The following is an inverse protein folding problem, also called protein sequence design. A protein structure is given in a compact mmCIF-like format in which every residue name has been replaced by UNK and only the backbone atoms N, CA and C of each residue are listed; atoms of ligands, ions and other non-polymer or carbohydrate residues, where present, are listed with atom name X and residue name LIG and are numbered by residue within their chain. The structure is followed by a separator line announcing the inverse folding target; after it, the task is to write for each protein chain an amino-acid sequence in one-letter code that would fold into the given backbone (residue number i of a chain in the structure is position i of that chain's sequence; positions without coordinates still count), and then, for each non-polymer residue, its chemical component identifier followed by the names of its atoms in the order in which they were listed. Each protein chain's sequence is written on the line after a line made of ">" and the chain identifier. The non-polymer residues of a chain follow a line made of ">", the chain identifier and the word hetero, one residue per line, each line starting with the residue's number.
data_IF_522521871217
#
_entry.id   IF_522521871217
#
_cell.length_a   1.000
_cell.length_b   1.000
_cell.length_c   1.000
_cell.angle_alpha   90.00
_cell.angle_beta   90.00
_cell.angle_gamma   90.00
#
_symmetry.space_group_name_H-M   'P 1'
#
loop_
_entity.id
_entity.type
_entity.pdbx_description
1 polymer ?
#
# COMPACT_ATOMS: atom_id res chain seq x y z
N UNK A 1 79.64 -21.40 -65.61
CA UNK A 1 78.66 -21.11 -66.49
C UNK A 1 77.19 -21.26 -66.04
N UNK A 2 76.27 -20.10 -66.22
CA UNK A 2 74.98 -19.94 -66.09
C UNK A 2 74.27 -20.29 -64.75
N UNK A 3 74.52 -18.62 -64.39
CA UNK A 3 73.70 -17.93 -63.21
C UNK A 3 72.46 -18.05 -63.02
N UNK A 4 71.80 -18.44 -62.18
CA UNK A 4 70.26 -18.67 -61.95
C UNK A 4 69.58 -17.80 -61.06
N UNK A 5 69.50 -16.32 -60.72
CA UNK A 5 69.30 -15.52 -60.06
C UNK A 5 67.33 -15.96 -59.97
N UNK A 6 67.42 -16.41 -58.42
CA UNK A 6 65.96 -16.37 -57.93
C UNK A 6 65.12 -15.31 -57.29
N UNK A 7 64.43 -14.84 -57.88
CA UNK A 7 63.38 -13.52 -57.18
C UNK A 7 62.90 -14.09 -56.18
N UNK A 8 63.00 -13.71 -54.89
CA UNK A 8 62.28 -13.85 -53.86
C UNK A 8 60.86 -12.86 -53.94
N UNK A 9 59.92 -12.92 -54.10
CA UNK A 9 58.53 -12.46 -53.97
C UNK A 9 58.24 -11.86 -52.21
N UNK A 10 58.49 -10.55 -52.05
CA UNK A 10 58.02 -9.99 -50.38
C UNK A 10 56.93 -10.22 -50.61
N UNK A 11 55.79 -10.77 -49.98
CA UNK A 11 54.18 -10.92 -50.31
C UNK A 11 54.34 -10.45 -48.91
N UNK A 12 53.50 -8.49 -48.68
CA UNK A 12 53.26 -8.15 -47.71
C UNK A 12 51.73 -8.49 -47.40
N UNK A 13 51.95 -8.75 -45.62
CA UNK A 13 50.74 -9.54 -45.59
C UNK A 13 50.09 -8.04 -44.61
N UNK A 14 48.73 -7.99 -44.87
CA UNK A 14 47.87 -6.75 -44.35
C UNK A 14 47.58 -6.80 -42.78
N UNK A 15 48.32 -6.33 -42.08
CA UNK A 15 47.85 -6.06 -40.72
C UNK A 15 46.31 -5.25 -40.64
N UNK A 16 45.54 -5.76 -40.55
CA UNK A 16 43.95 -5.35 -39.79
C UNK A 16 44.02 -4.85 -38.22
N UNK A 17 43.98 -3.31 -38.54
CA UNK A 17 43.89 -2.89 -37.12
C UNK A 17 42.80 -3.31 -36.56
N UNK A 18 42.36 -3.85 -36.21
CA UNK A 18 41.14 -3.93 -35.12
C UNK A 18 40.55 -3.29 -34.15
N UNK A 19 40.70 -1.89 -34.24
CA UNK A 19 39.68 -1.30 -33.14
C UNK A 19 38.62 -1.46 -32.57
N UNK A 20 39.32 -2.05 -31.72
CA UNK A 20 37.96 -2.00 -30.46
C UNK A 20 37.50 -0.80 -29.63
N UNK A 21 36.44 -0.62 -30.07
CA UNK A 21 35.23 0.57 -29.87
C UNK A 21 34.70 -0.17 -28.12
N UNK A 22 35.72 0.18 -27.29
CA UNK A 22 34.94 -0.19 -26.02
C UNK A 22 34.04 1.01 -26.26
N UNK A 23 32.22 0.78 -26.42
CA UNK A 23 31.53 1.41 -25.30
C UNK A 23 31.59 1.10 -24.15
N UNK A 24 32.21 2.40 -23.41
CA UNK A 24 31.77 2.66 -22.00
C UNK A 24 30.28 3.06 -22.20
N UNK A 25 29.41 1.86 -21.30
CA UNK A 25 28.24 2.36 -20.91
C UNK A 25 28.25 2.65 -19.72
N UNK A 26 28.36 4.37 -19.93
CA UNK A 26 28.23 5.18 -18.40
C UNK A 26 26.66 4.83 -17.74
N UNK A 27 27.55 3.86 -16.91
CA UNK A 27 26.18 3.20 -15.98
C UNK A 27 25.85 4.90 -15.46
N UNK A 28 24.56 5.29 -15.28
CA UNK A 28 24.03 6.39 -14.80
C UNK A 28 23.98 5.85 -13.28
N UNK A 29 25.00 7.28 -12.27
CA UNK A 29 25.00 7.08 -10.66
C UNK A 29 23.73 6.22 -10.46
N UNK A 30 23.58 5.22 -9.89
CA UNK A 30 22.56 4.82 -8.89
C UNK A 30 22.05 5.86 -8.17
N UNK A 31 21.11 6.24 -8.26
CA UNK A 31 20.54 7.49 -7.19
C UNK A 31 20.47 7.04 -6.37
N UNK A 32 21.32 7.23 -4.89
CA UNK A 32 20.79 7.00 -3.53
C UNK A 32 19.22 7.02 -3.12
N UNK A 33 18.81 6.06 -2.67
CA UNK A 33 17.37 6.50 -2.01
C UNK A 33 17.33 7.65 -1.45
N UNK A 34 16.77 8.16 -1.47
CA UNK A 34 16.22 9.71 -0.45
C UNK A 34 14.62 9.93 0.04
N UNK A 35 14.34 10.29 1.06
CA UNK A 35 13.09 10.37 1.84
C UNK A 35 13.40 12.06 2.08
N UNK A 36 11.99 12.48 1.66
CA UNK A 36 11.44 14.04 1.99
C UNK A 36 10.05 13.60 2.54
N UNK A 37 9.64 14.85 3.56
CA UNK A 37 8.16 15.45 3.81
C UNK A 37 7.62 15.95 2.76
N UNK A 38 6.59 15.26 2.34
CA UNK A 38 5.45 15.84 1.47
C UNK A 38 4.05 16.97 1.67
N UNK A 39 3.74 16.41 2.70
CA UNK A 39 2.96 17.11 3.33
C UNK A 39 2.94 16.95 5.08
N UNK A 40 1.78 17.35 5.70
CA UNK A 40 2.14 17.46 7.38
C UNK A 40 2.91 18.74 7.54
N UNK A 41 3.10 19.18 8.94
CA UNK A 41 3.76 20.07 9.61
C UNK A 41 4.26 19.55 11.15
N UNK A 42 3.81 17.91 11.21
CA UNK A 42 4.39 17.48 12.50
C UNK A 42 3.26 17.69 13.53
N UNK A 43 1.90 18.47 13.47
CA UNK A 43 1.32 19.14 14.25
C UNK A 43 -0.32 18.04 14.45
N UNK A 44 -0.80 17.55 15.21
CA UNK A 44 -2.19 16.79 15.25
C UNK A 44 -3.24 18.06 14.86
N UNK A 45 -3.29 18.00 13.87
CA UNK A 45 -4.86 18.98 13.76
C UNK A 45 -4.92 18.55 11.89
N UNK A 46 -6.18 18.98 11.36
CA UNK A 46 -6.93 18.71 9.73
C UNK A 46 -7.10 20.48 9.90
N UNK A 47 -6.06 21.10 8.89
CA UNK A 47 -5.91 22.40 8.81
C UNK A 47 -5.14 22.52 7.39
N UNK A 48 -4.90 24.41 6.77
CA UNK A 48 -4.09 24.35 6.20
C UNK A 48 -4.65 24.54 4.47
N UNK A 49 -6.15 24.29 4.26
CA UNK A 49 -6.43 24.37 3.40
C UNK A 49 -6.37 25.39 1.85
N UNK A 50 -6.16 25.51 0.93
CA UNK A 50 -5.78 26.51 -0.03
C UNK A 50 -4.29 27.00 0.13
N UNK A 51 -3.34 26.27 1.17
CA UNK A 51 -1.99 26.47 1.03
C UNK A 51 -1.02 25.28 0.79
N UNK A 52 -0.05 25.33 0.93
CA UNK A 52 1.22 23.99 1.10
C UNK A 52 1.32 23.05 1.85
N UNK A 53 1.24 22.00 1.25
CA UNK A 53 0.51 20.80 1.74
C UNK A 53 1.98 20.42 2.85
N UNK A 54 3.11 21.02 2.90
CA UNK A 54 3.93 20.66 3.72
C UNK A 54 3.94 21.81 4.73
N UNK A 55 3.30 22.65 4.61
CA UNK A 55 2.78 23.59 5.80
C UNK A 55 1.79 23.11 6.66
N UNK A 56 0.57 22.34 5.77
CA UNK A 56 -0.63 22.14 6.71
C UNK A 56 -0.89 21.22 7.61
N UNK A 57 -2.17 21.06 8.84
CA UNK A 57 -1.38 20.03 9.62
C UNK A 57 -2.32 19.17 9.38
N UNK A 58 -1.73 17.80 9.94
CA UNK A 58 -2.43 16.25 9.06
C UNK A 58 -2.67 15.83 10.30
N UNK A 59 -3.53 15.05 10.50
CA UNK A 59 -4.27 14.04 11.86
C UNK A 59 -4.07 12.61 11.44
N UNK A 60 -3.07 12.22 11.92
CA UNK A 60 -2.66 10.57 11.66
C UNK A 60 -3.04 10.48 10.22
N UNK A 61 -2.31 10.50 9.23
CA UNK A 61 -2.60 9.92 8.11
C UNK A 61 -2.40 8.62 7.44
N UNK A 62 -3.19 7.86 6.78
CA UNK A 62 -3.42 6.75 6.63
C UNK A 62 -3.02 6.17 5.45
N UNK A 63 -4.43 5.89 5.22
CA UNK A 63 -5.02 5.44 3.87
C UNK A 63 -4.18 6.91 2.70
N UNK A 64 -3.28 6.37 1.31
CA UNK A 64 -2.78 6.71 0.51
C UNK A 64 -3.28 6.37 -0.74
N UNK A 65 -3.19 7.27 -1.60
CA UNK A 65 -3.66 6.79 -3.27
C UNK A 65 -3.67 8.03 -3.84
N UNK A 66 -3.33 7.64 -5.27
CA UNK A 66 -3.53 8.69 -6.32
C UNK A 66 -4.56 8.56 -7.15
N UNK A 67 -5.18 9.55 -8.17
CA UNK A 67 -6.65 9.73 -8.26
C UNK A 67 -6.13 9.36 -9.74
N UNK A 68 -7.26 9.30 -10.71
CA UNK A 68 -7.38 9.09 -12.24
C UNK A 68 -6.84 10.53 -12.41
N UNK A 69 -6.65 11.90 -11.76
CA UNK A 69 -6.74 12.81 -12.17
C UNK A 69 -5.00 13.12 -11.90
N UNK A 70 -4.32 12.09 -11.62
CA UNK A 70 -2.91 12.52 -11.43
C UNK A 70 -2.14 12.71 -10.25
N UNK A 71 -3.86 13.07 -9.08
CA UNK A 71 -3.51 13.51 -7.77
C UNK A 71 -2.81 12.92 -6.83
N UNK A 72 -2.46 13.40 -5.72
CA UNK A 72 -2.48 12.49 -4.54
C UNK A 72 -3.99 12.95 -3.28
N UNK A 73 -4.08 11.73 -2.84
CA UNK A 73 -4.99 11.58 -1.77
C UNK A 73 -4.77 11.04 -0.71
N UNK A 74 -4.98 11.59 0.49
CA UNK A 74 -4.68 11.09 1.75
C UNK A 74 -5.97 11.15 2.79
N UNK A 75 -6.06 10.05 3.31
CA UNK A 75 -6.97 9.93 4.66
C UNK A 75 -6.58 10.12 5.58
N UNK A 76 -6.83 10.84 6.75
CA UNK A 76 -6.96 11.53 7.97
C UNK A 76 -7.47 10.63 8.83
N UNK A 77 -6.95 9.83 9.94
CA UNK A 77 -7.82 8.54 10.43
C UNK A 77 -8.75 9.76 11.82
N UNK A 78 -7.58 10.42 12.46
CA UNK A 78 -8.10 11.37 13.91
C UNK A 78 -8.90 12.57 13.23
N UNK A 79 -8.24 12.59 12.26
CA UNK A 79 -8.62 13.89 10.91
C UNK A 79 -10.11 14.06 10.70
N UNK A 80 -10.75 12.46 10.68
CA UNK A 80 -12.12 12.98 10.09
C UNK A 80 -12.10 13.26 8.68
N UNK A 81 -11.17 13.14 7.79
CA UNK A 81 -11.47 13.82 6.61
C UNK A 81 -10.49 12.97 5.28
N UNK A 82 -10.85 13.37 4.21
CA UNK A 82 -9.73 13.14 2.95
C UNK A 82 -9.41 14.24 2.50
N UNK A 83 -7.73 14.26 2.30
CA UNK A 83 -7.62 15.45 1.53
C UNK A 83 -6.53 15.27 0.30
N UNK A 84 -6.69 15.58 -0.91
CA UNK A 84 -6.12 16.23 -1.93
C UNK A 84 -5.20 17.25 -2.00
N UNK A 85 -3.63 16.53 -2.83
CA UNK A 85 -2.44 17.65 -2.92
C UNK A 85 -2.65 17.77 -4.26
N UNK A 86 -2.78 18.74 -4.73
CA UNK A 86 -2.50 19.22 -6.25
C UNK A 86 -1.29 19.01 -6.62
N UNK A 87 -1.24 19.16 -7.91
CA UNK A 87 0.06 19.38 -8.65
C UNK A 87 1.23 20.13 -8.14
N UNK A 88 0.81 21.21 -7.56
CA UNK A 88 1.15 22.84 -7.41
C UNK A 88 1.77 22.66 -6.06
N UNK A 89 1.67 21.46 -5.49
CA UNK A 89 1.60 20.92 -3.92
C UNK A 89 0.51 21.79 -2.48
N UNK A 90 -0.64 22.30 -3.32
CA UNK A 90 -2.03 22.97 -2.64
C UNK A 90 -2.33 21.82 -2.09
N UNK A 91 -3.02 21.59 -0.42
CA UNK A 91 -3.99 20.91 0.38
C UNK A 91 -5.00 21.18 -0.26
N UNK A 92 -6.35 20.53 -0.11
CA UNK A 92 -7.48 20.50 0.05
C UNK A 92 -8.79 19.98 0.44
N UNK A 93 -9.74 19.95 1.24
CA UNK A 93 -10.21 18.76 1.71
C UNK A 93 -11.31 18.56 0.78
N UNK A 94 -11.61 17.10 0.67
CA UNK A 94 -12.50 16.95 -0.50
C UNK A 94 -13.79 15.88 0.11
N UNK A 95 -13.64 14.88 1.49
CA UNK A 95 -14.49 14.65 2.30
C UNK A 95 -14.69 14.65 3.71
N UNK A 96 -15.22 14.99 4.36
CA UNK A 96 -15.35 15.01 5.77
C UNK A 96 -15.16 16.27 6.46
N UNK A 97 -16.25 16.72 7.41
CA UNK A 97 -15.85 18.30 8.24
C UNK A 97 -15.13 18.11 9.10
N UNK A 98 -13.77 17.31 9.36
CA UNK A 98 -13.56 17.68 10.75
C UNK A 98 -13.70 17.10 11.86
N UNK A 99 -14.70 16.70 11.76
CA UNK A 99 -15.19 16.25 12.95
C UNK A 99 -16.33 14.69 13.37
N UNK A 100 -15.91 13.91 13.81
CA UNK A 100 -16.40 12.45 13.97
C UNK A 100 -18.21 12.42 13.69
N UNK A 101 -18.36 11.35 12.97
CA UNK A 101 -19.67 11.17 12.65
C UNK A 101 -20.32 10.44 11.41
N UNK A 102 -21.41 10.09 11.55
CA UNK A 102 -21.92 9.50 10.11
C UNK A 102 -23.26 10.33 9.66
N UNK A 103 -22.85 11.10 8.46
CA UNK A 103 -24.01 11.69 7.94
C UNK A 103 -23.70 12.04 6.36
N UNK A 104 -24.45 12.63 5.79
CA UNK A 104 -23.90 13.41 4.51
C UNK A 104 -24.17 12.91 3.20
N UNK A 105 -25.22 11.42 3.42
CA UNK A 105 -25.38 10.79 2.02
C UNK A 105 -26.42 11.40 0.98
N UNK A 106 -26.42 11.59 -0.08
CA UNK A 106 -26.66 12.42 -1.33
C UNK A 106 -26.59 13.57 -1.29
N UNK A 107 -25.29 14.37 -0.21
CA UNK A 107 -25.22 15.86 0.05
C UNK A 107 -23.56 15.61 -0.66
N UNK A 108 -22.60 17.26 -0.66
CA UNK A 108 -21.33 17.01 -0.48
C UNK A 108 -20.73 16.56 -0.10
N UNK A 109 -19.87 15.82 -0.26
CA UNK A 109 -18.57 14.90 0.35
C UNK A 109 -17.87 15.85 1.39
N UNK A 110 -17.64 16.83 0.87
CA UNK A 110 -16.51 18.17 2.30
C UNK A 110 -17.90 18.53 3.57
N UNK A 111 -18.96 18.23 3.00
CA UNK A 111 -20.45 18.46 4.07
C UNK A 111 -20.40 17.57 5.20
N UNK A 112 -19.90 16.06 4.78
CA UNK A 112 -20.75 14.72 4.90
C UNK A 112 -19.72 14.74 6.66
N UNK A 113 -20.05 14.13 7.72
CA UNK A 113 -19.33 13.82 8.66
C UNK A 113 -19.05 12.23 8.61
N UNK A 114 -17.41 12.13 8.30
CA UNK A 114 -16.48 10.63 8.52
C UNK A 114 -15.96 10.47 10.34
N UNK A 115 -15.94 8.86 10.44
CA UNK A 115 -15.55 8.82 11.61
C UNK A 115 -14.39 7.65 11.56
N UNK A 116 -13.47 8.38 11.26
CA UNK A 116 -11.78 7.06 11.81
C UNK A 116 -11.81 6.63 9.82
N UNK A 117 -11.95 7.24 8.84
CA UNK A 117 -11.41 7.22 7.30
C UNK A 117 -9.94 6.51 7.97
N UNK A 118 -9.85 5.27 7.19
CA UNK A 118 -8.72 4.25 7.33
C UNK A 118 -8.03 4.49 5.92
N UNK A 119 -9.04 3.46 4.79
CA UNK A 119 -8.46 3.58 3.74
C UNK A 119 -9.19 4.33 2.34
N UNK A 120 -8.66 4.38 1.17
CA UNK A 120 -8.89 4.78 0.54
C UNK A 120 -8.54 4.46 -1.00
N UNK A 121 -9.11 4.05 -1.83
CA UNK A 121 -9.03 3.65 -3.27
C UNK A 121 -10.00 4.22 -4.40
N UNK A 122 -9.58 4.47 -5.51
CA UNK A 122 -10.16 4.86 -6.35
C UNK A 122 -10.72 3.46 -6.98
N UNK A 123 -12.19 3.11 -7.63
CA UNK A 123 -12.83 2.21 -8.11
C UNK A 123 -12.42 2.33 -10.06
N UNK A 124 -12.59 1.50 -10.04
CA UNK A 124 -12.96 1.21 -12.01
C UNK A 124 -13.92 2.34 -12.44
N UNK A 125 -14.39 2.44 -11.71
CA UNK A 125 -15.64 3.53 -11.94
C UNK A 125 -15.64 5.04 -11.96
N UNK A 126 -14.12 5.29 -11.54
CA UNK A 126 -13.08 6.24 -11.30
C UNK A 126 -13.98 6.84 -9.68
N UNK A 127 -14.87 6.50 -8.79
CA UNK A 127 -15.11 7.32 -7.65
C UNK A 127 -14.40 6.76 -6.73
N UNK A 128 -14.33 7.56 -5.80
CA UNK A 128 -13.61 7.60 -4.70
C UNK A 128 -14.22 6.50 -3.25
N UNK A 129 -13.63 5.34 -3.12
CA UNK A 129 -14.07 4.56 -2.30
C UNK A 129 -13.12 4.72 -0.53
N UNK A 130 -14.05 4.96 0.34
CA UNK A 130 -13.14 5.61 1.88
C UNK A 130 -13.71 4.20 2.39
N UNK A 131 -12.65 3.25 3.02
CA UNK A 131 -13.51 2.65 4.38
C UNK A 131 -13.79 3.18 5.61
N UNK A 132 -14.86 4.27 5.91
CA UNK A 132 -15.45 4.46 7.19
C UNK A 132 -15.27 4.00 8.70
N UNK A 133 -13.94 3.42 9.21
CA UNK A 133 -14.09 2.33 10.19
C UNK A 133 -14.97 2.24 11.11
N UNK A 134 -14.91 3.61 12.08
CA UNK A 134 -15.91 3.88 13.11
C UNK A 134 -17.64 4.07 12.86
N UNK A 135 -17.68 3.92 11.95
CA UNK A 135 -18.81 4.26 11.08
C UNK A 135 -19.70 2.43 10.90
N UNK A 136 -18.73 1.88 10.48
CA UNK A 136 -18.69 0.67 10.00
C UNK A 136 -19.24 0.42 8.63
N UNK A 137 -19.14 1.63 7.61
CA UNK A 137 -19.45 1.49 6.09
C UNK A 137 -18.11 1.66 5.49
N UNK A 138 -18.27 0.82 4.26
CA UNK A 138 -17.54 1.47 2.99
C UNK A 138 -18.75 3.33 2.72
N UNK A 139 -18.08 4.11 2.56
CA UNK A 139 -18.29 5.22 1.76
C UNK A 139 -17.55 5.20 -0.01
N UNK A 140 -19.09 5.62 -0.61
CA UNK A 140 -18.16 6.10 -1.85
C UNK A 140 -18.60 7.64 -2.63
N UNK A 141 -17.65 8.39 -2.37
CA UNK A 141 -17.40 9.83 -3.45
C UNK A 141 -17.29 9.54 -5.18
N UNK A 142 -18.70 10.19 -5.80
CA UNK A 142 -18.82 10.62 -7.03
C UNK A 142 -17.44 11.75 -7.15
N UNK A 143 -16.67 11.42 -7.91
CA UNK A 143 -15.69 12.84 -7.62
C UNK A 143 -16.17 13.85 -9.51
N UNK A 144 -17.10 13.48 -9.84
CA UNK A 144 -17.65 14.32 -11.22
C UNK A 144 -18.70 15.22 -10.13
N UNK A 145 -19.43 15.02 -9.60
CA UNK A 145 -20.25 15.69 -8.52
C UNK A 145 -20.04 15.86 -7.10
N UNK A 146 -19.05 15.23 -6.92
CA UNK A 146 -18.48 15.28 -5.37
C UNK A 146 -19.55 14.88 -4.66
N UNK A 147 -20.42 14.04 -4.82
CA UNK A 147 -21.34 13.21 -4.00
C UNK A 147 -21.18 12.18 -3.47
N UNK A 148 -20.97 12.29 -1.75
CA UNK A 148 -21.02 10.90 -1.20
C UNK A 148 -22.21 10.72 -0.50
N UNK A 149 -22.25 9.01 -1.02
CA UNK A 149 -22.83 7.75 -0.65
C UNK A 149 -22.54 6.45 0.20
N UNK A 150 -23.23 6.11 0.92
CA UNK A 150 -22.88 4.54 1.62
C UNK A 150 -22.97 3.29 0.22
N UNK A 151 -21.91 3.12 0.38
CA UNK A 151 -22.11 2.37 -1.02
C UNK A 151 -22.01 0.24 0.39
N UNK A 152 -21.69 0.12 1.15
CA UNK A 152 -21.94 -1.17 1.75
C UNK A 152 -21.57 -0.52 3.57
N UNK A 153 -22.26 -1.74 4.31
CA UNK A 153 -22.59 -1.10 5.59
C UNK A 153 -23.75 -0.90 6.44
N UNK A 154 -24.21 -0.97 7.26
CA UNK A 154 -26.02 -0.83 7.55
C UNK A 154 -25.61 0.59 8.51
N UNK A 155 -23.82 0.97 8.98
CA UNK A 155 -23.74 1.84 9.70
C UNK A 155 -23.62 0.96 11.40
N UNK A 156 -24.27 0.18 11.54
CA UNK A 156 -24.18 -0.96 12.61
C UNK A 156 -23.11 -1.72 13.39
N UNK A 157 -22.47 -1.86 14.04
CA UNK A 157 -21.30 -3.29 13.85
C UNK A 157 -21.58 -4.42 13.77
N UNK A 158 -21.02 -5.46 13.11
CA UNK A 158 -22.21 -6.64 13.25
C UNK A 158 -21.12 -7.93 12.13
N UNK A 159 -21.61 -9.18 12.09
CA UNK A 159 -21.73 -9.65 10.93
C UNK A 159 -22.89 -10.28 10.44
N UNK A 160 -23.53 -10.07 8.85
CA UNK A 160 -24.31 -10.43 8.43
C UNK A 160 -24.57 -10.25 6.93
N UNK A 161 -25.25 -10.74 6.01
CA UNK A 161 -25.53 -10.12 4.70
C UNK A 161 -24.65 -10.65 3.97
N UNK A 162 -24.05 -11.83 4.03
CA UNK A 162 -23.62 -12.95 3.29
C UNK A 162 -24.93 -13.84 1.94
N UNK A 163 -24.17 -13.25 1.25
CA UNK A 163 -25.28 -13.51 -0.40
C UNK A 163 -26.08 -12.61 -0.32
N UNK A 164 -26.33 -11.57 0.36
CA UNK A 164 -26.90 -10.06 -0.20
C UNK A 164 -26.59 -8.77 -0.43
N UNK A 165 -27.34 -7.69 -0.36
CA UNK A 165 -26.74 -6.78 -1.03
C UNK A 165 -25.94 -5.95 0.00
N UNK A 166 -24.64 -5.57 -0.56
CA UNK A 166 -23.71 -4.66 0.20
C UNK A 166 -23.98 -3.98 1.30
N UNK A 167 -25.14 -2.98 0.53
CA UNK A 167 -25.89 -1.62 1.92
C UNK A 167 -26.67 -2.41 2.88
N UNK A 168 -27.28 -3.82 2.82
CA UNK A 168 -27.61 -4.19 4.08
C UNK A 168 -27.10 -5.31 4.60
N UNK A 169 -25.73 -5.23 4.29
CA UNK A 169 -24.88 -6.08 5.54
C UNK A 169 -24.14 -5.65 6.72
N UNK A 170 -23.89 -6.18 8.11
CA UNK A 170 -23.08 -5.74 8.59
C UNK A 170 -21.85 -5.98 8.64
N UNK A 171 -20.95 -4.54 9.27
CA UNK A 171 -19.86 -4.93 8.95
C UNK A 171 -19.43 -4.19 10.58
N UNK A 172 -17.92 -4.97 10.65
CA UNK A 172 -17.64 -4.06 12.01
C UNK A 172 -15.95 -3.81 12.27
N UNK A 173 -15.78 -2.52 11.77
CA UNK A 173 -14.58 -1.88 11.54
C UNK A 173 -13.91 -2.85 10.61
N UNK A 174 -14.79 -2.10 9.69
CA UNK A 174 -13.67 -2.29 8.00
C UNK A 174 -12.25 -1.21 7.87
N UNK A 175 -11.35 -1.74 7.62
CA UNK A 175 -10.35 -1.08 7.62
C UNK A 175 -9.56 -0.83 6.40
N UNK A 176 -9.22 -2.24 5.29
CA UNK A 176 -8.50 -1.76 4.46
C UNK A 176 -10.15 -2.18 3.01
N UNK A 177 -9.42 -1.72 2.11
CA UNK A 177 -10.57 -2.39 0.71
C UNK A 177 -9.45 -1.96 -0.41
N UNK A 178 -9.39 -2.75 -1.20
CA UNK A 178 -9.15 -3.17 -2.32
C UNK A 178 -9.65 -3.54 -4.39
N UNK A 179 -9.43 -2.98 -4.89
CA UNK A 179 -10.04 -3.92 -5.83
C UNK A 179 -9.21 -4.90 -6.63
N UNK A 180 -10.37 -6.25 -7.28
CA UNK A 180 -9.80 -6.76 -7.57
C UNK A 180 -8.40 -6.71 -9.44
N UNK A 181 -7.68 -7.05 -9.40
CA UNK A 181 -7.34 -6.52 -10.76
C UNK A 181 -7.74 -6.75 -12.12
N UNK A 182 -8.73 -7.79 -12.20
CA UNK A 182 -10.21 -7.33 -12.97
C UNK A 182 -11.37 -6.15 -13.05
N UNK A 183 -11.47 -5.76 -12.13
CA UNK A 183 -12.20 -4.31 -11.78
C UNK A 183 -13.33 -4.96 -11.13
N UNK A 184 -13.82 -6.06 -11.29
CA UNK A 184 -15.32 -6.94 -10.84
C UNK A 184 -15.14 -6.98 -9.19
N UNK A 185 -14.38 -6.78 -8.69
CA UNK A 185 -14.85 -6.61 -7.16
C UNK A 185 -14.42 -5.78 -6.28
N UNK A 186 -15.02 -5.72 -5.25
CA UNK A 186 -14.09 -4.62 -4.11
C UNK A 186 -14.11 -5.68 -2.74
N UNK A 187 -12.64 -6.09 -2.74
CA UNK A 187 -12.21 -6.82 -1.40
C UNK A 187 -12.21 -5.95 -0.12
N UNK A 188 -12.71 -6.18 1.07
CA UNK A 188 -12.43 -5.42 2.25
C UNK A 188 -12.06 -5.87 3.43
N UNK A 189 -11.12 -5.85 4.45
CA UNK A 189 -11.05 -6.33 5.74
C UNK A 189 -11.79 -5.71 6.69
N UNK A 190 -12.87 -6.76 7.01
CA UNK A 190 -13.56 -6.73 8.35
C UNK A 190 -12.51 -7.16 9.67
N UNK A 191 -12.10 -6.44 9.80
CA UNK A 191 -11.11 -6.95 11.00
C UNK A 191 -12.00 -7.21 12.38
N UNK A 192 -12.85 -6.27 13.00
CA UNK A 192 -13.75 -6.92 14.01
C UNK A 192 -14.43 -8.22 13.98
N UNK A 193 -14.71 -8.78 12.97
CA UNK A 193 -15.41 -10.05 12.33
C UNK A 193 -14.42 -10.98 11.90
N UNK A 194 -13.31 -10.71 11.90
CA UNK A 194 -11.94 -11.52 11.19
C UNK A 194 -11.87 -12.25 10.36
N UNK A 195 -12.61 -11.47 9.30
CA UNK A 195 -12.63 -11.79 7.94
C UNK A 195 -12.12 -10.72 6.48
N UNK A 196 -11.98 -11.48 5.86
CA UNK A 196 -12.10 -10.58 3.78
C UNK A 196 -13.02 -11.30 3.32
N UNK A 197 -13.90 -9.82 3.15
CA UNK A 197 -15.46 -10.14 2.54
C UNK A 197 -14.77 -9.22 1.28
N UNK A 198 -15.90 -9.96 0.01
CA UNK A 198 -15.62 -9.65 -1.67
C UNK A 198 -16.84 -8.98 -1.60
N UNK A 199 -17.10 -7.83 -2.60
CA UNK A 199 -18.21 -7.31 -3.12
C UNK A 199 -18.16 -7.24 -5.02
N UNK A 200 -19.25 -7.65 -5.10
CA UNK A 200 -19.30 -8.04 -6.71
C UNK A 200 -19.94 -6.59 -7.11
N UNK A 201 -18.60 -6.09 -8.20
CA UNK A 201 -19.55 -4.24 -8.27
C UNK A 201 -20.81 -4.49 -9.21
N UNK A 202 -21.06 -5.45 -10.32
CA UNK A 202 -21.83 -5.25 -11.13
C UNK A 202 -23.53 -5.61 -9.96
N UNK A 203 -23.36 -6.65 -9.18
CA UNK A 203 -24.60 -7.05 -8.58
C UNK A 203 -24.84 -6.54 -7.04
N UNK A 204 -23.95 -5.75 -6.29
CA UNK A 204 -23.74 -5.10 -5.29
C UNK A 204 -24.39 -6.26 -4.32
N UNK A 205 -23.59 -8.02 -4.95
CA UNK A 205 -24.07 -9.26 -3.85
C UNK A 205 -22.30 -9.12 -2.52
N UNK A 206 -22.43 -9.11 -1.61
CA UNK A 206 -21.67 -9.28 -0.92
C UNK A 206 -21.08 -10.61 0.16
N UNK A 207 -19.93 -11.31 -0.01
CA UNK A 207 -19.65 -12.36 0.14
C UNK A 207 -18.45 -12.64 1.25
N UNK A 208 -18.58 -13.60 2.05
CA UNK A 208 -16.75 -13.66 2.88
C UNK A 208 -16.03 -14.72 1.93
N UNK A 209 -15.14 -14.11 1.58
CA UNK A 209 -13.91 -14.43 0.76
C UNK A 209 -13.15 -15.65 1.37
N UNK A 210 -12.52 -15.05 3.28
CA UNK A 210 -11.65 -16.02 3.48
C UNK A 210 -12.01 -15.40 5.39
N UNK A 211 -12.02 -16.62 6.33
CA UNK A 211 -12.42 -15.79 7.79
C UNK A 211 -13.19 -16.81 8.20
N UNK A 212 -13.15 -17.27 9.15
CA UNK A 212 -14.30 -17.88 9.81
C UNK A 212 -14.84 -17.15 11.14
N UNK A 213 -14.12 -16.23 11.12
CA UNK A 213 -14.69 -14.86 12.81
C UNK A 213 -14.12 -15.73 14.01
N UNK A 214 -12.94 -16.82 13.82
CA UNK A 214 -12.00 -17.32 15.40
C UNK A 214 -10.69 -16.38 15.03
N UNK A 215 -10.24 -15.41 16.53
CA UNK A 215 -8.86 -15.03 16.65
C UNK A 215 -8.21 -16.11 16.83
N UNK A 216 -7.58 -16.33 15.59
CA UNK A 216 -6.54 -18.04 15.64
C UNK A 216 -5.42 -17.90 15.02
N UNK A 217 -4.54 -18.17 14.72
CA UNK A 217 -3.14 -18.47 13.78
C UNK A 217 -4.31 -19.09 12.51
N UNK A 218 -3.70 -18.33 11.65
CA UNK A 218 -3.31 -19.27 10.05
C UNK A 218 -2.79 -20.27 9.97
N UNK A 219 -3.26 -21.63 9.53
CA UNK A 219 -2.57 -22.34 9.27
C UNK A 219 -1.35 -21.84 7.51
N UNK A 220 -0.13 -22.17 7.67
CA UNK A 220 0.24 -22.14 6.27
C UNK A 220 0.10 -23.47 4.96
N UNK A 221 -0.50 -23.28 3.83
CA UNK A 221 -1.41 -23.87 3.31
C UNK A 221 -3.01 -24.30 3.77
N UNK A 222 -3.52 -23.21 4.34
CA UNK A 222 -4.72 -23.23 4.42
C UNK A 222 -5.32 -22.75 3.34
N UNK A 223 -6.86 -23.44 2.97
CA UNK A 223 -7.72 -22.79 1.77
C UNK A 223 -7.82 -21.57 2.39
N UNK A 224 -8.10 -20.54 1.08
CA UNK A 224 -8.48 -19.08 1.29
C UNK A 224 -10.14 -19.54 0.92
N UNK A 225 -10.85 -19.48 2.55
CA UNK A 225 -12.17 -19.96 2.34
C UNK A 225 -12.58 -19.01 3.71
N UNK A 226 -14.14 -19.45 3.76
CA UNK A 226 -14.76 -18.77 4.71
C UNK A 226 -14.49 -19.61 6.21
N UNK A 227 -14.12 -20.86 6.04
CA UNK A 227 -13.88 -21.83 7.06
C UNK A 227 -12.45 -21.56 7.87
N UNK A 228 -11.32 -21.10 6.79
CA UNK A 228 -10.08 -21.03 7.35
C UNK A 228 -10.07 -19.34 8.35
N UNK A 229 -9.65 -19.47 9.77
CA UNK A 229 -9.25 -18.41 10.72
C UNK A 229 -8.44 -17.67 10.02
N UNK A 230 -8.75 -16.39 10.42
CA UNK A 230 -7.85 -15.40 10.10
C UNK A 230 -7.42 -14.17 11.90
N UNK A 231 -6.28 -14.07 11.95
CA UNK A 231 -5.76 -13.84 12.77
C UNK A 231 -5.13 -12.10 12.80
N UNK A 232 -6.28 -11.11 12.62
CA UNK A 232 -6.39 -9.47 12.49
C UNK A 232 -6.22 -9.77 11.21
N UNK A 233 -6.84 -10.15 10.26
CA UNK A 233 -6.89 -9.33 8.51
C UNK A 233 -6.53 -8.19 8.60
N UNK A 234 -5.54 -7.33 8.36
CA UNK A 234 -5.55 -6.11 8.74
C UNK A 234 -5.80 -5.09 7.06
N UNK A 235 -4.50 -5.48 6.18
CA UNK A 235 -4.07 -5.12 4.90
C UNK A 235 -3.94 -5.92 3.50
N UNK A 236 -4.67 -6.19 2.20
CA UNK A 236 -5.09 -6.08 1.43
C UNK A 236 -4.03 -5.90 0.03
N UNK A 237 -3.86 -6.07 -0.66
CA UNK A 237 -3.03 -6.00 -2.00
C UNK A 237 -3.07 -6.82 -3.18
N UNK A 238 -2.98 -6.74 -4.69
CA UNK A 238 -2.19 -7.16 -5.48
C UNK A 238 -1.03 -7.11 -6.16
N UNK A 239 -0.36 -8.12 -6.34
CA UNK A 239 0.84 -8.42 -7.26
C UNK A 239 0.68 -8.07 -8.61
N UNK A 240 1.28 -7.67 -9.37
CA UNK A 240 1.35 -7.62 -10.93
C UNK A 240 1.21 -9.13 -11.75
N UNK A 241 0.89 -10.42 -11.11
CA UNK A 241 0.37 -11.22 -11.51
C UNK A 241 -0.85 -11.78 -10.98
N UNK A 242 -1.61 -10.47 -10.34
CA UNK A 242 -3.05 -11.29 -9.97
C UNK A 242 -3.08 -12.13 -8.34
N UNK A 243 -1.44 -12.39 -8.03
CA UNK A 243 -1.78 -12.56 -6.43
C UNK A 243 -2.38 -11.50 -5.34
N UNK A 244 -3.09 -12.67 -4.55
CA UNK A 244 -4.03 -11.64 -3.22
C UNK A 244 -2.59 -11.77 -2.27
N UNK A 245 -2.02 -10.79 -1.50
CA UNK A 245 -1.49 -10.66 -0.61
C UNK A 245 -1.86 -9.71 0.56
N UNK A 246 -2.38 -10.69 1.77
CA UNK A 246 -2.57 -10.30 3.06
C UNK A 246 -2.00 -10.42 4.27
N UNK A 247 -2.03 -9.13 5.23
CA UNK A 247 -1.44 -8.72 5.97
C UNK A 247 -1.95 -9.35 7.13
N UNK A 248 -1.30 -9.85 7.99
CA UNK A 248 -2.26 -10.23 8.97
C UNK A 248 -1.89 -9.84 10.53
N UNK A 249 -2.29 -8.67 10.98
CA UNK A 249 -1.71 -7.62 12.19
C UNK A 249 -1.43 -8.38 13.18
N UNK A 250 -2.62 -8.90 14.11
CA UNK A 250 -2.23 -9.85 15.08
C UNK A 250 -1.64 -11.19 15.39
N UNK A 251 -1.69 -11.61 14.19
CA UNK A 251 -0.63 -13.02 13.55
C UNK A 251 0.69 -12.70 12.95
N UNK A 252 1.08 -11.41 13.21
CA UNK A 252 2.70 -11.19 12.62
C UNK A 252 3.20 -11.61 11.69
N UNK A 253 1.85 -11.51 10.63
CA UNK A 253 2.84 -12.39 9.10
C UNK A 253 1.50 -12.07 7.79
N UNK A 254 2.73 -12.54 7.12
CA UNK A 254 1.97 -11.99 5.42
C UNK A 254 1.89 -13.55 4.79
N UNK A 255 0.88 -13.06 4.15
CA UNK A 255 0.25 -14.68 3.27
C UNK A 255 0.23 -14.00 1.86
N UNK A 256 0.69 -14.82 0.48
CA UNK A 256 -0.20 -14.66 -0.31
C UNK A 256 -0.88 -15.53 -0.74
N UNK A 257 -1.66 -16.14 -1.94
CA UNK A 257 -2.52 -16.78 -2.16
C UNK A 257 -3.05 -16.25 -3.90
N UNK A 258 -2.50 -17.76 -4.66
CA UNK A 258 -3.07 -17.44 -6.52
C UNK A 258 -4.42 -17.25 -6.17
N UNK A 259 -5.61 -16.78 -7.23
CA UNK A 259 -6.93 -17.00 -6.80
C UNK A 259 -7.55 -18.38 -7.48
N UNK A 260 -6.36 -18.79 -8.01
CA UNK A 260 -6.77 -20.10 -8.65
C UNK A 260 -6.74 -21.06 -8.39
N UNK A 261 -5.20 -21.30 -7.37
CA UNK A 261 -5.41 -22.86 -6.77
C UNK A 261 -5.96 -22.06 -5.08
N UNK A 262 -6.13 -20.81 -5.05
CA UNK A 262 -7.21 -20.03 -3.58
C UNK A 262 -6.16 -21.08 -1.96
N UNK A 263 -4.81 -21.25 -2.25
CA UNK A 263 -3.90 -21.75 -0.95
C UNK A 263 -3.51 -20.36 -0.74
N UNK A 264 -3.39 -19.96 0.81
CA UNK A 264 -2.97 -19.12 2.19
C UNK A 264 -1.62 -19.72 2.12
N UNK A 265 -0.68 -19.37 1.22
CA UNK A 265 0.83 -19.71 1.47
C UNK A 265 1.93 -18.17 2.49
N UNK A 266 2.13 -18.54 3.66
CA UNK A 266 2.71 -17.69 4.95
C UNK A 266 4.26 -17.62 4.09
N UNK A 267 4.21 -16.43 3.77
CA UNK A 267 5.46 -15.79 2.80
C UNK A 267 6.54 -15.02 3.76
N UNK A 268 5.78 -14.36 5.12
CA UNK A 268 6.55 -13.74 6.33
C UNK A 268 5.98 -13.62 7.36
N UNK A 269 6.96 -13.36 8.36
CA UNK A 269 6.62 -13.40 9.47
C UNK A 269 6.56 -14.78 10.13
N UNK A 270 7.26 -14.93 11.38
CA UNK A 270 7.31 -15.77 12.59
C UNK A 270 5.96 -16.22 13.23
N UNK A 271 5.13 -15.35 13.07
CA UNK A 271 4.39 -15.29 13.96
C UNK A 271 4.19 -15.01 15.54
N UNK A 272 5.69 -13.81 15.58
CA UNK A 272 6.23 -13.81 17.11
C UNK A 272 6.28 -11.80 16.71
N UNK A 273 5.87 -11.39 17.67
CA UNK A 273 6.19 -9.61 17.24
C UNK A 273 7.27 -9.59 17.13
N UNK A 274 8.40 -8.48 16.29
CA UNK A 274 9.16 -8.36 16.51
C UNK A 274 10.33 -7.54 15.28
N UNK A 275 11.12 -7.44 15.38
CA UNK A 275 12.05 -6.67 13.84
C UNK A 275 13.53 -7.32 13.78
N UNK A 276 13.13 -8.11 13.18
CA UNK A 276 14.41 -9.10 13.00
C UNK A 276 14.42 -9.65 11.49
N UNK A 277 15.88 -10.36 11.13
CA UNK A 277 15.70 -11.43 9.86
C UNK A 277 16.00 -10.53 8.32
N UNK A 278 16.59 -8.83 8.48
CA UNK A 278 16.73 -8.25 7.32
C UNK A 278 17.82 -8.57 6.80
N UNK A 279 18.25 -8.79 5.78
CA UNK A 279 18.70 -9.18 4.32
C UNK A 279 18.63 -10.69 4.56
N UNK A 280 17.96 -11.48 5.32
CA UNK A 280 17.81 -12.85 4.80
C UNK A 280 16.38 -13.43 4.99
N UNK A 281 15.77 -14.76 4.96
CA UNK A 281 14.28 -15.11 4.33
C UNK A 281 13.54 -14.78 4.74
N UNK A 282 12.35 -14.04 4.28
CA UNK A 282 11.47 -13.16 4.77
C UNK A 282 10.27 -13.93 5.61
N UNK A 283 10.70 -15.46 5.45
CA UNK A 283 10.05 -16.57 6.25
C UNK A 283 10.18 -17.24 7.67
N UNK A 284 11.63 -16.31 7.78
CA UNK A 284 11.97 -16.51 8.88
C UNK A 284 12.22 -15.01 9.75
N UNK A 285 11.73 -13.84 9.36
CA UNK A 285 12.21 -12.86 10.11
C UNK A 285 10.80 -12.44 10.63
N UNK A 286 10.95 -11.69 12.18
CA UNK A 286 9.81 -11.14 12.99
C UNK A 286 9.58 -9.94 12.12
N UNK A 287 8.20 -9.72 12.15
CA UNK A 287 7.09 -8.65 12.16
C UNK A 287 6.42 -8.32 13.16
N UNK A 288 5.80 -7.04 13.35
CA UNK A 288 5.39 -6.15 14.33
C UNK A 288 4.42 -5.75 13.94
N UNK A 289 2.97 -6.44 14.19
CA UNK A 289 1.87 -5.89 13.50
C UNK A 289 1.91 -5.08 12.33
N UNK A 290 1.96 -5.98 11.21
CA UNK A 290 2.19 -5.25 9.58
C UNK A 290 0.45 -4.65 9.55
N UNK A 291 0.82 -3.31 9.15
CA UNK A 291 -0.25 -2.40 8.65
C UNK A 291 -0.74 -2.22 7.42
N UNK A 292 0.38 -1.88 6.51
CA UNK A 292 0.02 -1.68 5.27
C UNK A 292 0.67 -2.37 4.27
N UNK A 293 0.20 -2.78 2.92
CA UNK A 293 0.61 -3.49 2.39
C UNK A 293 0.52 -2.67 0.67
N UNK A 294 2.11 -2.70 -0.47
CA UNK A 294 1.71 -2.42 -1.51
C UNK A 294 2.87 -2.98 -2.12
N UNK A 295 2.40 -3.59 -3.42
CA UNK A 295 3.25 -3.91 -4.65
C UNK A 295 3.64 -3.15 -5.45
N UNK A 296 5.13 -2.88 -5.98
CA UNK A 296 5.58 -2.41 -6.86
C UNK A 296 5.47 -3.10 -8.26
N UNK A 297 5.53 -2.42 -9.48
CA UNK A 297 5.88 -3.18 -11.01
C UNK A 297 6.58 -4.46 -11.27
N UNK A 298 7.33 -4.79 -9.93
CA UNK A 298 7.96 -5.73 -10.19
C UNK A 298 8.29 -6.84 -9.49
N UNK A 299 6.83 -6.60 -8.36
CA UNK A 299 6.03 -7.77 -7.64
C UNK A 299 7.21 -7.80 -6.10
N UNK A 300 7.65 -7.04 -5.89
CA UNK A 300 7.91 -6.40 -4.54
C UNK A 300 6.87 -5.76 -3.81
N UNK A 301 7.05 -6.51 -2.56
CA UNK A 301 6.01 -6.31 -2.02
C UNK A 301 6.35 -5.59 -0.44
N UNK A 302 5.64 -4.02 -0.13
CA UNK A 302 6.57 -3.23 0.65
C UNK A 302 5.17 -3.12 1.61
N UNK A 303 6.29 -3.24 2.98
CA UNK A 303 4.63 -3.64 4.39
C UNK A 303 5.29 -2.35 5.56
N UNK A 304 4.63 -1.76 5.57
CA UNK A 304 4.57 -0.92 6.97
C UNK A 304 4.23 -1.65 8.07
N UNK A 305 5.54 -2.11 8.83
CA UNK A 305 5.98 -2.88 9.90
C UNK A 305 5.65 -1.89 11.25
N UNK A 306 4.32 -1.52 11.47
CA UNK A 306 4.36 -0.33 11.93
C UNK A 306 4.50 -0.59 13.45
N UNK A 307 4.55 -1.73 14.21
CA UNK A 307 5.19 -1.14 15.91
C UNK A 307 6.61 -1.70 15.86
N UNK A 308 6.89 -1.77 14.54
CA UNK A 308 8.96 -1.92 14.10
C UNK A 308 9.01 -0.22 13.60
N UNK A 309 8.06 0.60 13.52
CA UNK A 309 8.67 2.08 13.06
C UNK A 309 9.21 1.75 11.50
N UNK A 310 8.88 1.10 10.65
CA UNK A 310 9.93 0.64 9.75
C UNK A 310 8.84 0.50 8.20
N UNK A 311 9.95 0.74 7.29
CA UNK A 311 9.17 0.29 6.20
C UNK A 311 10.10 -0.88 5.67
N UNK A 312 9.41 -2.08 5.37
CA UNK A 312 10.39 -3.34 4.49
C UNK A 312 9.72 -4.05 3.54
N UNK A 313 10.98 -4.56 2.41
CA UNK A 313 10.23 -5.31 1.35
C UNK A 313 10.65 -6.65 1.59
N UNK A 314 9.86 -7.15 0.51
CA UNK A 314 9.74 -8.96 0.44
C UNK A 314 10.28 -8.30 -1.13
N UNK A 315 11.60 -9.08 -1.37
CA UNK A 315 11.33 -9.68 -3.09
C UNK A 315 11.25 -10.96 -3.10
N UNK A 316 9.86 -11.37 -4.24
CA UNK A 316 9.27 -12.47 -4.13
C UNK A 316 10.35 -13.84 -5.13
N UNK A 317 11.38 -12.98 -6.00
CA UNK A 317 12.21 -13.70 -6.53
C UNK A 317 13.06 -14.26 -5.78
N UNK A 318 13.36 -13.50 -4.89
CA UNK A 318 14.92 -14.49 -3.90
C UNK A 318 14.64 -15.07 -2.67
N UNK A 319 12.89 -13.85 -1.82
CA UNK A 319 12.39 -14.74 -0.91
C UNK A 319 12.92 -13.88 0.26
N UNK A 320 13.89 -12.77 -0.30
CA UNK A 320 14.58 -12.18 1.14
C UNK A 320 13.65 -10.99 1.71
N UNK A 321 13.72 -10.35 2.45
CA UNK A 321 13.20 -9.07 3.12
C UNK A 321 14.03 -8.43 3.65
N UNK A 322 14.17 -7.12 3.41
CA UNK A 322 15.08 -5.94 4.21
C UNK A 322 14.19 -4.67 4.32
N UNK A 323 14.81 -3.74 5.31
CA UNK A 323 14.51 -2.45 5.26
C UNK A 323 14.33 -1.42 4.65
N UNK A 324 13.53 -0.59 4.24
CA UNK A 324 13.74 0.18 2.89
C UNK A 324 13.40 1.58 3.55
N UNK A 325 13.00 2.04 4.82
CA UNK A 325 12.81 3.20 5.23
C UNK A 325 12.44 2.93 6.79
N UNK A 326 12.85 3.83 7.79
CA UNK A 326 12.83 3.88 9.36
C UNK A 326 13.99 2.90 10.34
N UNK A 327 14.38 3.34 11.17
CA UNK A 327 15.46 3.14 11.89
C UNK A 327 14.77 1.76 12.58
N UNK A 328 13.79 1.27 13.03
CA UNK A 328 13.18 0.78 13.79
C UNK A 328 13.02 0.72 15.27
N UNK A 329 13.09 1.77 15.60
CA UNK A 329 13.46 2.99 16.42
C UNK A 329 11.99 3.79 16.36
N UNK A 330 10.61 4.48 17.44
CA UNK A 330 10.12 4.86 17.03
C UNK A 330 10.86 6.41 17.23
N UNK A 331 10.54 7.80 16.48
CA UNK A 331 10.90 9.10 16.48
C UNK A 331 10.60 9.85 15.29
N UNK A 332 10.91 11.02 15.57
CA UNK A 332 10.72 11.74 14.63
C UNK A 332 12.47 12.95 13.95
N UNK A 333 13.41 11.96 14.52
CA UNK A 333 14.59 12.35 13.54
C UNK A 333 14.59 12.03 11.81
N UNK A 334 14.83 13.39 11.41
CA UNK A 334 14.96 13.14 9.90
C UNK A 334 16.04 13.27 9.26
N UNK A 335 16.10 12.75 8.32
CA UNK A 335 17.36 12.28 7.38
C UNK A 335 17.00 12.17 6.05
N UNK A 336 17.94 12.74 4.69
CA UNK A 336 17.65 12.66 3.75
C UNK A 336 17.84 11.01 3.05
N UNK A 337 18.51 10.25 4.25
CA UNK A 337 18.86 9.01 4.18
C UNK A 337 17.50 8.22 4.68
N UNK A 338 16.66 7.10 3.63
CA UNK A 338 15.68 6.32 4.65
C UNK A 338 15.80 5.57 5.67
N UNK A 339 16.96 5.13 5.11
CA UNK A 339 17.62 4.42 6.66
C UNK A 339 18.22 5.23 7.85
N UNK A 340 18.48 5.95 8.23
CA UNK A 340 18.29 7.22 9.02
C UNK A 340 17.01 7.95 9.59
N UNK A 341 16.19 7.88 8.73
CA UNK A 341 15.13 8.87 9.20
C UNK A 341 14.26 7.95 10.24
N UNK A 342 13.68 8.25 11.50
CA UNK A 342 13.15 7.62 12.04
C UNK A 342 11.15 8.07 11.99
N UNK A 343 10.58 6.72 11.73
CA UNK A 343 9.03 6.77 11.76
C UNK A 343 8.83 6.25 13.06
N UNK A 344 7.26 7.29 13.23
CA UNK A 344 6.44 6.90 14.05
C UNK A 344 4.96 6.10 13.24
N UNK A 345 5.02 5.02 14.02
CA UNK A 345 4.06 3.95 13.74
C UNK A 345 3.27 4.25 11.99
N UNK A 346 3.93 4.06 10.97
CA UNK A 346 3.80 4.38 10.08
C UNK A 346 2.40 3.21 9.45
N UNK A 347 1.19 3.66 9.09
CA UNK A 347 0.42 3.21 8.79
C UNK A 347 0.05 2.40 6.96
N UNK A 348 -0.51 3.29 6.09
CA UNK A 348 -0.60 3.81 5.21
C UNK A 348 0.41 3.82 4.24
N UNK A 349 0.75 2.79 3.19
CA UNK A 349 2.05 2.87 2.18
C UNK A 349 1.29 3.16 0.29
N UNK A 350 1.58 3.50 0.09
CA UNK A 350 1.74 3.40 -1.84
C UNK A 350 2.72 3.95 -2.44
N UNK A 351 2.91 2.34 -3.44
CA UNK A 351 4.01 2.75 -4.71
C UNK A 351 3.52 2.81 -5.72
N UNK A 352 4.17 4.16 -5.74
CA UNK A 352 3.55 5.10 -7.70
C UNK A 352 3.77 4.09 -8.79
N UNK A 353 3.49 4.74 -10.03
CA UNK A 353 3.75 4.16 -11.09
C UNK A 353 5.49 4.54 -11.13
N UNK A 354 6.21 5.69 -11.04
CA UNK A 354 7.76 5.85 -10.90
C UNK A 354 7.88 5.35 -9.98
N UNK A 355 7.67 4.34 -9.48
CA UNK A 355 8.74 4.31 -7.91
C UNK A 355 8.85 4.75 -6.74
N UNK A 356 8.02 5.91 -6.72
CA UNK A 356 8.16 6.28 -5.42
C UNK A 356 7.08 5.83 -4.05
N UNK A 357 7.71 5.38 -2.94
CA UNK A 357 7.16 5.49 -2.17
C UNK A 357 6.32 5.85 -0.93
N UNK A 358 5.12 6.34 -0.81
CA UNK A 358 4.72 7.58 -0.30
C UNK A 358 4.04 6.48 1.64
N UNK A 359 4.59 7.42 1.87
CA UNK A 359 4.40 6.41 3.55
C UNK A 359 3.53 7.65 4.21
N UNK A 360 2.45 7.27 5.01
CA UNK A 360 1.25 8.21 6.17
C UNK A 360 2.55 7.53 7.17
N UNK A 361 3.17 8.88 7.87
CA UNK A 361 3.65 8.54 9.07
C UNK A 361 3.20 9.10 10.17
N UNK A 362 2.12 8.07 10.70
CA UNK A 362 0.95 8.63 11.31
C UNK A 362 0.98 9.41 12.30
N UNK A 363 2.12 8.92 13.72
CA UNK A 363 2.00 9.59 14.79
C UNK A 363 3.24 10.52 14.76
N UNK A 364 3.65 10.96 13.43
CA UNK A 364 4.70 11.91 12.95
C UNK A 364 3.31 12.96 12.29
N UNK A 365 2.72 12.69 12.20
CA UNK A 365 1.34 13.62 11.40
C UNK A 365 2.15 14.22 10.15
N UNK A 366 2.76 13.80 9.27
CA UNK A 366 3.35 13.98 7.93
C UNK A 366 2.80 12.36 7.17
N UNK A 367 3.08 13.39 5.85
CA UNK A 367 3.07 12.21 4.54
C UNK A 367 4.58 12.32 4.41
N UNK A 368 5.38 10.89 4.13
CA UNK A 368 6.78 11.29 3.37
C UNK A 368 6.89 10.25 2.30
N UNK A 369 7.72 10.83 1.31
CA UNK A 369 7.70 10.21 0.32
C UNK A 369 9.31 9.64 -0.42
N UNK A 370 9.24 8.58 -1.07
CA UNK A 370 10.74 7.95 -0.72
C UNK A 370 11.24 7.55 -2.39
N UNK A 371 12.21 7.70 -2.84
CA UNK A 371 12.42 7.77 -4.40
C UNK A 371 13.96 7.01 -4.48
N UNK A 372 14.02 6.73 -5.73
CA UNK A 372 15.60 5.77 -5.78
C UNK A 372 15.50 4.48 -5.25
N UNK A 373 14.21 3.44 -5.51
CA UNK A 373 14.31 2.35 -4.96
C UNK A 373 14.48 1.56 -5.77
N UNK A 374 15.35 1.24 -6.56
CA UNK A 374 15.72 0.07 -7.28
C UNK A 374 16.13 -1.00 -7.44
#
# INVERSE_FOLDING_TARGET
>A
MRENSIITLLTMSPLLSAILLALSFLAAPSRSAEITTIAGNGKPATSGDGGPAASASLHDPFGITRGPDGLLYVCEFNGHAVRRIAADGTISTIAGTGKPGFSGDGGPAAAAQLNKPHEIRFGPDGALYISDMSTHTIRRVDMSTGTISTFAGTGKPGFSGDGGPASSAALNDPIAIEFSPDGHSLLLCDIGNQRVRSIDLKSRIITTLCGNGAKAPTPDGAPLSPATPLHGPRTITFDPKGNLWLALRDGHTIFRASLSDRILHRVAGTGKPGFSGNGGPASAASLSGPKGLASDSRGRIYIADTESHSIRVIDPASGLISVVAGTGSKGHASSPNPLQTQLARPHGIFIDKDGSLYIGDSENHVVRRVTGLN
#
